data_IF_488785367433
#
_entry.id   IF_488785367433
#
_cell.length_a   1.000
_cell.length_b   1.000
_cell.length_c   1.000
_cell.angle_alpha   90.00
_cell.angle_beta   90.00
_cell.angle_gamma   90.00
#
_symmetry.space_group_name_H-M   'P 1'
#
loop_
_entity.id
_entity.type
_entity.pdbx_description
1 polymer ?
#
# COMPACT_ATOMS: atom_id res chain seq x y z
N UNK A 1 0.55 -14.43 -3.01
CA UNK A 1 -1.11 -13.63 -2.83
C UNK A 1 -1.37 -14.48 -3.02
N UNK A 2 -1.80 -16.14 -3.35
CA UNK A 2 -2.60 -17.22 -3.74
C UNK A 2 -2.92 -17.32 -2.39
N UNK A 3 -2.45 -17.53 -1.32
CA UNK A 3 -2.73 -17.88 0.12
C UNK A 3 -3.46 -16.92 0.76
N UNK A 4 -4.46 -17.29 0.87
CA UNK A 4 -5.84 -16.06 1.31
C UNK A 4 -6.24 -16.61 2.63
N UNK A 5 -6.79 -15.56 3.54
CA UNK A 5 -7.35 -15.72 5.28
C UNK A 5 -8.61 -15.00 4.85
N UNK A 6 -9.23 -15.05 5.82
CA UNK A 6 -10.76 -15.11 6.35
C UNK A 6 -11.03 -13.58 6.74
N UNK A 7 -9.84 -12.47 6.75
CA UNK A 7 -9.81 -11.20 7.22
C UNK A 7 -8.59 -10.61 7.06
N UNK A 8 -8.79 -9.01 6.96
CA UNK A 8 -7.64 -8.19 6.71
C UNK A 8 -6.85 -8.73 7.44
N UNK A 9 -5.48 -7.64 8.05
CA UNK A 9 -4.86 -7.68 9.19
C UNK A 9 -3.68 -8.86 9.42
N UNK A 10 -3.32 -8.62 10.80
CA UNK A 10 -2.54 -9.96 11.24
C UNK A 10 -2.57 -10.47 12.29
N UNK A 11 -1.86 -11.65 13.23
CA UNK A 11 -2.53 -12.34 14.44
C UNK A 11 -0.97 -11.33 15.21
N UNK A 12 -0.42 -10.26 14.84
CA UNK A 12 0.10 -9.51 15.66
C UNK A 12 0.83 -7.83 14.85
N UNK A 13 0.89 -7.11 15.40
CA UNK A 13 1.94 -5.96 14.87
C UNK A 13 2.84 -6.07 14.67
N UNK A 14 3.57 -5.33 13.81
CA UNK A 14 5.19 -5.75 12.99
C UNK A 14 5.68 -4.00 12.75
N UNK A 15 6.48 -3.83 11.74
CA UNK A 15 6.66 -2.57 11.66
C UNK A 15 7.31 -2.76 9.88
N UNK A 16 7.19 -1.37 8.82
CA UNK A 16 7.48 -1.02 7.86
C UNK A 16 8.64 -0.13 8.29
N UNK A 17 9.69 -0.59 8.33
CA UNK A 17 10.80 -0.04 8.43
C UNK A 17 10.94 0.08 9.91
N UNK A 18 11.12 1.22 10.00
CA UNK A 18 11.17 1.15 11.96
C UNK A 18 10.01 2.07 12.51
N UNK A 19 8.99 2.29 11.70
CA UNK A 19 7.39 2.77 12.08
C UNK A 19 6.52 1.62 12.25
N UNK A 20 6.10 1.71 13.41
CA UNK A 20 4.75 0.50 13.89
C UNK A 20 3.68 0.25 12.89
N UNK A 21 3.27 -0.99 12.28
CA UNK A 21 2.06 -1.10 11.41
C UNK A 21 1.61 -2.10 12.15
N UNK A 22 0.07 -1.64 13.04
CA UNK A 22 -1.15 -1.77 13.41
C UNK A 22 -1.77 -2.78 12.48
N UNK A 23 -2.17 -3.97 13.34
CA UNK A 23 -2.53 -5.53 12.16
C UNK A 23 -3.67 -5.76 12.69
N UNK A 24 -4.07 -4.98 13.41
CA UNK A 24 -5.72 -5.47 14.11
C UNK A 24 -6.83 -5.93 12.96
N UNK A 25 -7.53 -6.84 12.86
CA UNK A 25 -8.12 -7.89 11.99
C UNK A 25 -9.24 -6.97 11.78
N UNK A 26 -9.64 -6.91 10.39
CA UNK A 26 -11.08 -6.31 9.87
C UNK A 26 -11.68 -7.33 8.65
N UNK A 27 -12.91 -7.45 8.58
CA UNK A 27 -13.41 -7.86 7.46
C UNK A 27 -13.67 -6.98 6.17
N UNK A 28 -13.47 -5.97 6.53
CA UNK A 28 -13.27 -4.73 5.58
C UNK A 28 -12.03 -4.41 4.65
N UNK A 29 -11.95 -4.30 3.77
CA UNK A 29 -10.33 -3.57 3.28
C UNK A 29 -10.20 -1.96 3.55
N UNK A 30 -11.40 -1.55 3.09
CA UNK A 30 -11.81 0.15 3.15
C UNK A 30 -11.33 0.66 3.98
N UNK A 31 -12.25 -0.21 5.48
CA UNK A 31 -11.95 0.03 6.86
C UNK A 31 -10.33 -0.18 6.87
N UNK A 32 -9.74 -0.73 6.60
CA UNK A 32 -8.47 -1.65 7.51
C UNK A 32 -7.13 -0.59 6.96
N UNK A 33 -7.53 -0.16 5.46
CA UNK A 33 -6.45 0.95 4.59
C UNK A 33 -6.78 2.44 5.16
N UNK A 34 -8.31 2.44 5.68
CA UNK A 34 -8.39 3.95 6.36
C UNK A 34 -7.75 3.84 7.75
N UNK A 35 -8.16 2.88 8.71
CA UNK A 35 -7.41 3.04 10.09
C UNK A 35 -6.57 2.80 10.16
N UNK A 36 -5.81 1.37 9.75
CA UNK A 36 -4.48 1.12 10.61
C UNK A 36 -3.53 1.01 9.63
N UNK A 37 -3.69 1.37 8.42
CA UNK A 37 -2.37 2.26 7.12
C UNK A 37 -2.39 3.82 7.14
N UNK A 38 -3.44 4.13 6.54
CA UNK A 38 -3.01 5.45 5.78
C UNK A 38 -3.48 6.63 6.86
N UNK A 39 -4.74 5.86 7.89
CA UNK A 39 -5.12 6.98 8.78
C UNK A 39 -4.03 7.08 9.93
N UNK A 40 -2.91 6.08 10.37
CA UNK A 40 -1.92 5.76 11.28
C UNK A 40 -1.00 6.58 10.49
N UNK A 41 -0.70 6.62 9.20
CA UNK A 41 0.43 7.36 8.63
C UNK A 41 -0.07 9.11 8.36
N UNK A 42 -1.02 9.21 8.18
CA UNK A 42 -1.21 10.88 8.47
C UNK A 42 -1.60 11.35 10.20
N UNK A 43 -1.67 10.45 10.69
CA UNK A 43 -1.46 10.91 11.83
C UNK A 43 -0.13 11.12 12.64
N UNK A 44 0.76 9.66 11.87
CA UNK A 44 2.45 10.20 12.38
C UNK A 44 2.70 11.28 12.23
N UNK A 45 2.72 11.78 10.61
CA UNK A 45 2.63 13.01 9.81
C UNK A 45 2.40 14.17 10.34
N UNK A 46 1.38 14.29 11.09
CA UNK A 46 0.75 14.86 11.58
C UNK A 46 1.88 15.65 12.96
N UNK A 47 1.92 14.72 13.55
CA UNK A 47 2.75 14.45 15.21
C UNK A 47 3.70 14.77 14.52
N UNK A 48 4.73 14.40 13.20
CA UNK A 48 5.93 14.75 13.06
C UNK A 48 6.22 16.29 12.31
N UNK A 49 5.00 17.09 12.79
CA UNK A 49 4.93 18.44 11.95
C UNK A 49 4.77 18.61 10.04
N UNK A 50 4.42 17.47 9.64
CA UNK A 50 4.38 17.29 8.11
C UNK A 50 3.49 18.21 7.86
N UNK A 51 2.66 18.57 6.79
CA UNK A 51 1.91 19.60 6.64
C UNK A 51 1.42 19.10 5.35
N UNK A 52 0.09 17.91 5.16
CA UNK A 52 -0.48 17.38 3.83
C UNK A 52 -1.48 17.94 3.36
N UNK A 53 -2.23 19.44 4.18
CA UNK A 53 -3.33 19.85 4.02
C UNK A 53 -4.42 18.78 4.35
N UNK A 54 -4.49 19.03 5.61
CA UNK A 54 -5.36 18.45 6.37
C UNK A 54 -6.96 18.14 5.75
N UNK A 55 -7.54 18.95 4.96
CA UNK A 55 -8.78 19.07 4.79
C UNK A 55 -8.90 17.82 3.50
N UNK A 56 -7.73 17.73 2.64
CA UNK A 56 -7.72 16.67 1.38
C UNK A 56 -7.61 15.28 2.50
N UNK A 57 -6.91 15.73 3.46
CA UNK A 57 -6.52 14.03 3.74
C UNK A 57 -7.83 13.52 4.58
N UNK A 58 -8.57 14.30 5.24
CA UNK A 58 -9.61 14.48 5.97
C UNK A 58 -10.75 13.68 5.04
N UNK A 59 -11.21 14.38 3.57
CA UNK A 59 -11.98 14.47 2.80
C UNK A 59 -11.76 12.63 2.21
N UNK A 60 -10.25 12.23 1.69
CA UNK A 60 -9.96 10.80 1.03
C UNK A 60 -10.27 9.75 2.06
N UNK A 61 -9.86 10.22 3.31
CA UNK A 61 -10.13 8.66 4.63
C UNK A 61 -12.09 8.89 4.54
N UNK A 62 -12.17 10.03 4.33
CA UNK A 62 -14.61 9.50 4.41
C UNK A 62 -14.43 8.72 3.39
N UNK A 63 -14.00 9.22 2.37
CA UNK A 63 -14.60 8.96 0.81
C UNK A 63 -13.25 7.22 0.49
N UNK A 64 -12.95 6.65 1.37
CA UNK A 64 -12.16 5.88 0.75
C UNK A 64 -12.82 4.36 0.33
N UNK A 65 -13.99 4.19 0.64
CA UNK A 65 -15.22 3.21 -0.19
C UNK A 65 -15.35 3.26 -1.40
N UNK A 66 -15.40 4.40 -2.29
CA UNK A 66 -15.51 4.39 -3.30
C UNK A 66 -14.69 4.34 -4.25
N UNK A 67 -13.64 3.86 -3.65
CA UNK A 67 -11.99 3.05 -4.05
C UNK A 67 -12.71 1.77 -4.57
N UNK A 68 -13.53 1.21 -3.87
CA UNK A 68 -13.58 -0.13 -3.68
C UNK A 68 -15.27 -0.36 -3.77
N UNK A 69 -15.81 0.32 -4.66
CA UNK A 69 -17.50 0.59 -4.73
C UNK A 69 -17.86 -0.87 -5.87
N UNK A 70 -17.05 -1.19 -7.09
CA UNK A 70 -17.36 -2.17 -7.95
C UNK A 70 -15.60 -3.53 -7.51
N UNK A 71 -15.16 -3.14 -6.74
CA UNK A 71 -13.88 -4.01 -6.40
C UNK A 71 -13.98 -4.75 -4.99
N UNK A 72 -14.36 -6.09 -4.52
CA UNK A 72 -13.69 -6.30 -3.14
C UNK A 72 -12.35 -6.99 -3.71
N UNK A 73 -11.77 -6.96 -3.00
CA UNK A 73 -10.51 -7.16 -2.80
C UNK A 73 -10.51 -8.40 -1.71
N UNK A 74 -9.95 -9.70 -2.10
CA UNK A 74 -9.63 -10.87 -1.25
C UNK A 74 -8.62 -11.14 -0.11
N UNK A 75 -8.84 -10.93 0.92
CA UNK A 75 -7.32 -11.18 1.92
C UNK A 75 -6.30 -11.71 1.46
N UNK A 76 -5.20 -11.89 0.70
CA UNK A 76 -4.47 -12.06 0.45
C UNK A 76 -3.07 -11.83 1.57
N UNK A 77 -2.27 -12.91 1.61
CA UNK A 77 -0.98 -13.00 2.39
C UNK A 77 -0.28 -11.97 1.53
N UNK A 78 0.73 -10.73 2.21
CA UNK A 78 1.06 -10.01 1.00
C UNK A 78 2.44 -10.01 2.37
N UNK A 79 3.85 -9.35 0.97
CA UNK A 79 5.21 -8.96 1.46
C UNK A 79 5.17 -8.13 2.27
N UNK A 80 4.28 -7.13 1.92
CA UNK A 80 3.90 -5.83 2.52
C UNK A 80 4.67 -4.90 2.81
N UNK A 81 6.34 -4.92 1.94
CA UNK A 81 7.46 -3.97 1.08
C UNK A 81 8.10 -4.24 0.36
N UNK A 82 7.35 -4.60 -0.86
CA UNK A 82 7.81 -5.79 -2.20
C UNK A 82 8.75 -4.35 -3.06
N UNK A 83 9.87 -4.49 -2.76
CA UNK A 83 10.72 -3.28 -4.05
C UNK A 83 11.94 -4.01 -4.55
N UNK A 84 12.51 -3.11 -5.45
CA UNK A 84 13.82 -3.60 -5.69
C UNK A 84 14.61 -3.86 -5.10
N UNK A 85 14.64 -3.34 -3.62
CA UNK A 85 15.64 -3.73 -2.72
C UNK A 85 15.45 -5.15 -1.74
N UNK A 86 14.15 -5.56 -1.99
CA UNK A 86 13.89 -6.48 -1.13
C UNK A 86 13.68 -7.80 -1.49
N UNK A 87 14.35 -8.07 -3.05
CA UNK A 87 14.24 -9.54 -3.88
C UNK A 87 15.74 -9.63 -4.23
N UNK A 88 16.35 -10.94 -4.67
CA UNK A 88 17.46 -11.00 -5.38
C UNK A 88 16.73 -12.65 -5.97
N UNK A 89 17.49 -13.14 -7.34
CA UNK A 89 18.10 -14.52 -7.56
C UNK A 89 19.18 -15.07 -6.51
N UNK A 90 18.85 -16.65 -6.04
CA UNK A 90 19.89 -17.91 -6.20
C UNK A 90 20.67 -18.07 -7.01
N UNK A 91 21.46 -18.42 -6.59
CA UNK A 91 22.38 -19.37 -7.56
C UNK A 91 22.10 -20.15 -8.64
N UNK A 92 20.53 -20.89 -8.14
CA UNK A 92 19.91 -21.06 -9.12
C UNK A 92 18.84 -20.58 -10.49
N UNK A 93 19.10 -19.16 -10.07
CA UNK A 93 18.27 -18.28 -10.02
C UNK A 93 16.51 -18.30 -10.04
N UNK A 94 16.48 -18.92 -8.33
CA UNK A 94 14.87 -18.97 -8.24
C UNK A 94 14.81 -17.41 -7.27
N UNK A 95 13.96 -17.08 -7.53
CA UNK A 95 13.43 -15.41 -6.91
C UNK A 95 13.28 -15.94 -5.34
N UNK A 96 14.19 -15.40 -4.86
CA UNK A 96 14.32 -14.85 -2.90
C UNK A 96 13.22 -13.68 -2.70
N UNK A 97 12.47 -13.27 -1.19
CA UNK A 97 12.24 -11.98 -1.55
C UNK A 97 12.64 -12.10 0.35
N UNK A 98 12.72 -10.95 1.04
CA UNK A 98 13.21 -10.74 2.08
C UNK A 98 12.80 -9.42 2.72
N UNK A 99 13.08 -9.09 3.86
CA UNK A 99 12.57 -8.13 4.81
C UNK A 99 11.05 -8.15 4.92
N UNK A 100 10.08 -8.80 4.72
CA UNK A 100 8.94 -8.57 4.72
C UNK A 100 8.14 -7.70 6.14
N UNK A 101 7.25 -6.71 5.77
CA UNK A 101 6.22 -5.90 6.09
C UNK A 101 4.75 -6.86 6.58
N UNK A 102 5.16 -8.21 6.99
CA UNK A 102 3.45 -9.15 6.51
C UNK A 102 2.45 -8.84 6.99
N UNK A 103 1.34 -8.70 5.88
CA UNK A 103 -0.17 -8.98 6.74
C UNK A 103 -1.14 -9.47 5.67
N UNK A 104 -2.08 -9.97 6.15
CA UNK A 104 -2.71 -9.94 4.87
C UNK A 104 -3.86 -9.13 4.43
N UNK A 105 -3.95 -8.14 2.93
CA UNK A 105 -4.27 -7.53 2.84
C UNK A 105 -4.59 -7.89 1.01
N UNK A 106 -5.47 -6.77 0.14
CA UNK A 106 -5.61 -6.61 -1.17
C UNK A 106 -3.77 -6.47 -1.58
N UNK A 107 -3.92 -7.57 -2.78
CA UNK A 107 -2.93 -7.71 -3.43
C UNK A 107 -2.32 -6.64 -4.46
N UNK A 108 -2.84 -6.11 -4.59
CA UNK A 108 -2.93 -4.84 -5.53
C UNK A 108 -1.67 -3.94 -4.79
N UNK A 109 -1.84 -3.97 -3.59
CA UNK A 109 -0.54 -3.40 -2.53
C UNK A 109 0.48 -3.22 -2.76
N UNK A 110 1.13 -4.76 -2.73
CA UNK A 110 2.32 -5.36 -2.90
C UNK A 110 3.17 -5.05 -4.70
N UNK A 111 1.57 -4.88 -5.86
CA UNK A 111 2.62 -4.55 -6.65
C UNK A 111 2.50 -3.44 -7.10
N UNK A 112 1.81 -2.41 -6.24
CA UNK A 112 1.68 -0.74 -6.51
C UNK A 112 3.21 -0.48 -5.83
N UNK A 113 3.63 -1.32 -4.77
CA UNK A 113 5.06 -0.75 -4.13
C UNK A 113 6.03 -1.52 -5.08
N UNK A 114 5.92 -2.42 -5.75
CA UNK A 114 7.02 -2.41 -7.17
C UNK A 114 7.52 -1.81 -7.94
N UNK A 115 6.27 -0.72 -8.16
CA UNK A 115 5.86 0.28 -8.92
C UNK A 115 6.37 1.75 -8.73
N UNK A 116 6.75 1.77 -7.08
CA UNK A 116 7.28 3.19 -6.92
C UNK A 116 8.82 3.36 -6.76
N UNK A 117 9.35 2.39 -7.38
CA UNK A 117 10.96 2.60 -7.47
C UNK A 117 11.63 2.33 -8.23
N UNK A 118 11.15 2.55 -9.48
CA UNK A 118 11.50 2.34 -10.82
C UNK A 118 10.63 0.83 -11.45
N UNK A 119 9.94 0.23 -10.77
CA UNK A 119 9.19 -0.92 -11.30
C UNK A 119 10.13 -2.18 -11.67
N UNK A 120 9.37 -3.37 -11.38
CA UNK A 120 10.21 -4.76 -11.94
C UNK A 120 9.82 -4.53 -13.21
N UNK A 121 10.54 -5.49 -14.23
CA UNK A 121 10.66 -5.71 -15.52
C UNK A 121 9.14 -6.16 -15.93
N UNK A 122 8.80 -5.82 -17.22
CA UNK A 122 7.74 -5.92 -18.25
C UNK A 122 7.25 -7.72 -17.77
N UNK A 123 8.14 -9.17 -17.97
CA UNK A 123 7.84 -10.16 -17.68
C UNK A 123 7.39 -10.45 -16.73
N UNK A 124 8.05 -9.60 -15.49
CA UNK A 124 7.21 -10.09 -13.77
C UNK A 124 5.54 -9.66 -13.85
N UNK A 125 5.60 -8.31 -14.71
CA UNK A 125 4.21 -7.99 -14.75
C UNK A 125 3.10 -8.68 -15.76
N UNK A 126 3.26 -9.07 -16.90
CA UNK A 126 2.69 -10.17 -17.78
C UNK A 126 2.45 -11.65 -17.30
N UNK A 127 3.76 -11.92 -16.52
CA UNK A 127 3.55 -12.97 -15.36
C UNK A 127 2.24 -13.48 -14.59
N UNK A 128 2.35 -12.09 -13.78
CA UNK A 128 1.73 -11.73 -13.00
C UNK A 128 0.04 -12.38 -12.79
N UNK A 129 0.22 -10.94 -14.37
CA UNK A 129 -1.38 -10.60 -15.03
C UNK A 129 -1.87 -11.80 -15.52
N UNK A 130 -1.00 -12.91 -16.08
CA UNK A 130 -1.36 -14.14 -17.22
C UNK A 130 -1.71 -15.25 -15.53
N UNK A 131 -1.19 -15.02 -14.34
CA UNK A 131 -1.61 -16.54 -13.64
C UNK A 131 -2.68 -15.60 -12.94
N UNK A 132 -2.87 -14.10 -12.77
CA UNK A 132 -3.76 -13.44 -11.51
C UNK A 132 -4.55 -12.07 -11.92
N UNK A 133 -5.02 -12.15 -13.34
CA UNK A 133 -5.07 -10.41 -13.96
C UNK A 133 -5.66 -9.50 -12.60
N UNK A 134 -5.16 -8.37 -13.07
CA UNK A 134 -5.60 -6.95 -11.80
C UNK A 134 -6.95 -6.80 -12.44
N UNK A 135 -7.42 -6.19 -11.21
CA UNK A 135 -9.03 -5.54 -11.94
C UNK A 135 -8.65 -4.14 -12.41
N UNK A 136 -9.41 -4.17 -13.33
CA UNK A 136 -9.46 -2.62 -14.34
C UNK A 136 -9.16 -1.28 -13.66
N UNK A 137 -10.14 -1.37 -12.50
CA UNK A 137 -9.72 0.27 -11.65
C UNK A 137 -8.11 0.03 -11.35
N UNK A 138 -7.69 -0.71 -11.32
CA UNK A 138 -6.61 -0.89 -10.27
C UNK A 138 -5.34 0.43 -10.75
N UNK A 139 -5.37 0.96 -12.05
CA UNK A 139 -4.83 2.30 -12.54
C UNK A 139 -4.53 3.76 -11.11
N UNK A 140 -6.22 3.57 -10.63
CA UNK A 140 -6.75 4.51 -9.21
C UNK A 140 -6.08 4.08 -7.93
N UNK A 141 -6.04 2.92 -7.74
CA UNK A 141 -5.83 1.89 -6.77
C UNK A 141 -4.33 2.19 -6.74
N UNK A 142 -3.79 2.04 -7.45
CA UNK A 142 -2.14 1.96 -7.16
C UNK A 142 -1.83 3.50 -6.39
N UNK A 143 -2.42 4.34 -7.48
CA UNK A 143 -1.63 5.37 -6.30
C UNK A 143 -2.07 5.79 -5.31
N UNK A 144 -3.30 4.91 -4.24
CA UNK A 144 -3.81 4.91 -3.21
C UNK A 144 -2.92 4.22 -2.04
N UNK A 145 -2.69 2.89 -3.05
CA UNK A 145 -2.04 2.12 -2.28
C UNK A 145 -0.25 2.40 -1.91
N UNK A 146 -0.02 3.06 -3.50
CA UNK A 146 1.58 3.83 -2.72
C UNK A 146 1.85 5.13 -1.93
N UNK A 147 0.31 5.55 -1.63
CA UNK A 147 0.48 6.94 -1.04
C UNK A 147 0.62 6.09 0.70
N UNK A 148 0.74 5.18 0.63
CA UNK A 148 0.81 4.89 2.09
C UNK A 148 2.04 4.55 2.14
N UNK A 149 3.04 4.00 0.90
CA UNK A 149 4.63 3.97 1.38
C UNK A 149 4.80 5.45 1.13
N UNK A 150 4.64 6.02 0.30
CA UNK A 150 5.25 7.80 0.08
C UNK A 150 4.92 8.12 1.42
N UNK A 151 3.76 8.31 2.44
CA UNK A 151 3.77 8.86 4.03
C UNK A 151 4.54 7.92 5.00
N UNK A 152 5.03 6.29 4.57
CA UNK A 152 6.07 6.14 5.53
C UNK A 152 7.01 6.79 5.40
N UNK A 153 7.73 6.75 3.95
CA UNK A 153 8.56 7.31 3.51
C UNK A 153 8.99 8.76 4.31
N UNK A 154 7.62 9.75 4.05
CA UNK A 154 7.84 11.13 4.72
C UNK A 154 7.96 11.16 5.84
N UNK A 155 7.65 9.79 7.37
CA UNK A 155 7.20 10.04 8.39
C UNK A 155 9.42 9.29 8.76
N UNK A 156 9.95 8.84 7.79
CA UNK A 156 11.11 8.23 8.15
C UNK A 156 12.31 9.05 7.43
N UNK A 157 12.37 9.84 6.45
CA UNK A 157 13.16 10.41 5.61
C UNK A 157 12.68 11.80 5.53
N UNK A 158 11.40 12.65 5.94
CA UNK A 158 11.12 13.57 5.72
C UNK A 158 11.03 14.02 3.97
N UNK A 159 11.69 15.43 3.92
CA UNK A 159 10.77 16.68 2.99
C UNK A 159 10.37 15.93 1.96
N UNK A 160 11.58 15.30 1.40
CA UNK A 160 11.90 14.53 -0.16
C UNK A 160 10.28 13.89 -0.64
N UNK A 161 9.93 13.39 0.42
CA UNK A 161 8.23 12.87 -0.16
C UNK A 161 7.25 13.74 0.22
N UNK A 162 7.39 15.12 0.89
CA UNK A 162 6.59 15.75 0.92
C UNK A 162 5.40 16.25 -0.44
N UNK A 163 6.54 16.59 -1.36
CA UNK A 163 5.69 16.69 -2.41
C UNK A 163 5.17 15.45 -3.27
N UNK A 164 5.50 15.02 -3.33
CA UNK A 164 5.06 13.69 -3.92
C UNK A 164 4.00 13.14 -2.72
N UNK A 165 3.93 12.81 -1.57
CA UNK A 165 2.33 12.84 -1.24
C UNK A 165 1.62 13.49 -1.08
N UNK A 166 1.52 15.04 -1.67
CA UNK A 166 0.45 16.06 -1.56
C UNK A 166 0.20 15.74 -2.93
N UNK A 167 0.91 15.76 -3.80
CA UNK A 167 0.38 15.24 -5.55
C UNK A 167 -0.55 14.00 -5.25
N UNK A 168 -0.48 12.72 -4.56
CA UNK A 168 -1.16 11.61 -4.72
C UNK A 168 -2.29 12.04 -4.13
N UNK A 169 -2.45 13.05 -3.04
CA UNK A 169 -3.33 12.84 -2.47
C UNK A 169 -4.66 14.06 -3.10
N UNK A 170 -3.62 14.76 -4.23
CA UNK A 170 -5.00 15.58 -4.65
C UNK A 170 -5.27 15.08 -5.92
N UNK A 171 -4.33 14.08 -6.26
CA UNK A 171 -5.03 13.35 -7.73
C UNK A 171 -6.66 11.92 -6.89
N UNK A 172 -5.97 11.70 -5.79
CA UNK A 172 -6.97 10.68 -5.76
C UNK A 172 -8.31 11.14 -5.32
N UNK A 173 -8.09 12.81 -4.51
CA UNK A 173 -9.33 13.37 -4.25
C UNK A 173 -9.77 14.04 -5.68
N UNK A 174 -9.12 14.60 -6.65
CA UNK A 174 -10.11 14.62 -7.71
C UNK A 174 -10.56 13.37 -8.60
N UNK A 175 -10.40 12.48 -8.15
CA UNK A 175 -10.72 11.08 -8.74
C UNK A 175 -12.40 10.53 -8.10
N UNK A 176 -13.04 11.49 -6.43
CA UNK A 176 -13.76 11.20 -5.87
C UNK A 176 -14.42 12.70 -5.99
N UNK A 177 -14.88 13.50 -6.54
CA UNK A 177 -15.22 14.60 -7.02
C UNK A 177 -15.97 14.58 -8.07
#
# INVERSE_FOLDING_TARGET
HGAQASNFGWHRDNYIGSTPQPNARTDSWAEFLREHRLGFQFTLAKKNGHQLGSADAGFLLQNLDAFYSDYQPRPSLLHGDLWGGNWFSDDSGAPVVFDPAVYCGDREADLAMTELFGGFGEDFYCAYSAAWALDPGYPVRRDLHKLYHVLNHLNLFGGGYLGQARQLINRLCAELR
#
